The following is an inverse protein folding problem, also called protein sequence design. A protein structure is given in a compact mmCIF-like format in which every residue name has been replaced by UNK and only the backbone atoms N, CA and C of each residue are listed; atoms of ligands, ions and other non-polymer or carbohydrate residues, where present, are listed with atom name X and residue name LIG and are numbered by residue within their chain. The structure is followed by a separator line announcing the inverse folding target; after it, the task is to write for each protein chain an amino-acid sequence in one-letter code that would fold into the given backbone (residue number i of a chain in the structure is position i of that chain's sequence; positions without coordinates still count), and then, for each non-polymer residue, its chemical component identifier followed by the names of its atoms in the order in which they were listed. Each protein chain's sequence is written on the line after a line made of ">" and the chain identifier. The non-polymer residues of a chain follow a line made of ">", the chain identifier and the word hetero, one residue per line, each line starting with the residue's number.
data_IF_567637649362
#
_entry.id   IF_567637649362
#
_cell.length_a   1.000
_cell.length_b   1.000
_cell.length_c   1.000
_cell.angle_alpha   90.00
_cell.angle_beta   90.00
_cell.angle_gamma   90.00
#
_symmetry.space_group_name_H-M   'P 1'
#
loop_
_entity.id
_entity.type
_entity.pdbx_description
1 polymer ?
#
# COMPACT_ATOMS: atom_id res chain seq x y z
N UNK A 1 -2.29 9.02 0.16
CA UNK A 1 -1.51 9.99 0.93
C UNK A 1 -0.40 10.87 -0.28
N UNK A 2 -0.70 10.67 -1.61
CA UNK A 2 0.13 11.97 -2.04
C UNK A 2 -1.18 12.94 -2.20
N UNK A 3 -2.10 13.48 -1.63
CA UNK A 3 -3.42 13.99 -1.79
C UNK A 3 -3.78 14.76 -0.46
N UNK A 4 -2.79 13.96 0.33
CA UNK A 4 -2.41 15.40 1.76
C UNK A 4 -0.75 15.26 2.56
N UNK A 5 0.01 16.16 1.67
CA UNK A 5 0.85 15.83 2.08
C UNK A 5 1.07 16.76 3.49
N UNK A 6 0.45 18.10 3.89
CA UNK A 6 0.89 18.50 4.98
C UNK A 6 0.29 17.68 6.51
N UNK A 7 -0.67 16.55 6.44
CA UNK A 7 -0.82 15.57 7.33
C UNK A 7 0.29 14.80 7.51
N UNK A 8 1.13 14.59 6.51
CA UNK A 8 2.29 13.62 6.20
C UNK A 8 3.46 14.36 6.83
N UNK A 9 3.88 15.65 6.58
CA UNK A 9 4.47 16.19 7.28
C UNK A 9 4.37 16.30 8.65
N UNK A 10 2.79 16.81 9.04
CA UNK A 10 2.49 17.40 10.51
C UNK A 10 3.24 15.91 11.21
N UNK A 11 2.58 14.95 10.89
CA UNK A 11 3.32 13.29 11.79
C UNK A 11 4.80 13.21 12.15
N UNK A 12 5.77 13.76 11.22
CA UNK A 12 7.43 13.78 10.89
C UNK A 12 7.47 14.74 11.57
N UNK A 13 6.96 15.82 11.65
CA UNK A 13 7.24 16.93 12.49
C UNK A 13 7.40 16.66 13.86
N UNK A 14 6.31 15.93 14.27
CA UNK A 14 5.95 15.71 15.77
C UNK A 14 7.11 14.31 16.37
N UNK A 15 6.89 13.59 15.11
CA UNK A 15 8.03 12.70 15.57
C UNK A 15 9.61 12.59 15.73
N UNK A 16 10.17 13.83 14.76
CA UNK A 16 11.49 14.18 14.13
C UNK A 16 12.47 13.97 15.81
N UNK A 17 11.81 15.03 16.54
CA UNK A 17 12.62 14.96 17.92
C UNK A 17 12.46 13.88 19.32
N UNK A 18 11.63 12.98 19.08
CA UNK A 18 11.16 12.18 19.85
C UNK A 18 11.69 10.88 19.78
N UNK A 19 11.82 10.62 18.01
CA UNK A 19 11.81 8.94 17.71
C UNK A 19 13.42 9.27 17.13
N UNK A 20 13.94 8.40 17.42
CA UNK A 20 15.44 8.39 16.25
C UNK A 20 15.29 7.96 14.92
N UNK A 21 14.24 6.51 14.73
CA UNK A 21 13.92 6.10 13.05
C UNK A 21 12.82 6.45 13.01
N UNK A 22 11.71 6.76 12.24
CA UNK A 22 10.62 7.08 11.85
C UNK A 22 10.17 6.74 10.90
N UNK A 23 9.42 5.61 9.98
CA UNK A 23 9.01 5.90 8.87
C UNK A 23 7.89 5.90 8.68
N UNK A 24 6.86 6.21 7.41
CA UNK A 24 5.91 5.95 6.75
C UNK A 24 5.51 5.12 5.93
N UNK A 25 4.70 4.34 6.04
CA UNK A 25 4.50 3.49 4.64
C UNK A 25 3.52 3.71 4.19
N UNK A 26 3.48 4.11 2.92
CA UNK A 26 2.43 4.10 2.06
C UNK A 26 2.02 2.80 0.76
N UNK A 27 1.00 2.60 -0.07
CA UNK A 27 0.59 2.19 -0.60
C UNK A 27 1.32 2.35 -1.67
N UNK A 28 2.59 1.86 -2.91
CA UNK A 28 3.07 1.59 -3.62
C UNK A 28 2.40 1.02 -4.52
N UNK A 29 1.92 1.39 -5.68
CA UNK A 29 0.93 0.60 -6.74
C UNK A 29 0.80 1.18 -7.72
N UNK A 30 1.13 0.54 -9.13
CA UNK A 30 1.02 1.19 -9.88
C UNK A 30 0.54 0.06 -11.40
N UNK A 31 -0.37 0.39 -12.36
CA UNK A 31 -0.78 -0.67 -12.96
C UNK A 31 -0.36 -0.15 -14.71
N UNK A 32 0.24 -1.12 -15.32
CA UNK A 32 0.37 -0.74 -16.37
C UNK A 32 -0.65 -0.01 -18.32
N UNK A 33 -1.59 0.32 -17.04
CA UNK A 33 -2.69 0.95 -17.40
C UNK A 33 -2.39 2.72 -17.41
N UNK A 34 -1.96 2.75 -16.90
CA UNK A 34 -1.05 4.26 -16.24
C UNK A 34 -1.63 4.44 -15.29
N UNK A 35 -2.84 4.10 -14.84
CA UNK A 35 -3.20 3.93 -13.08
C UNK A 35 -2.29 3.83 -11.64
N UNK A 36 -2.35 4.86 -10.91
CA UNK A 36 -1.02 4.45 -10.05
C UNK A 36 -1.94 4.96 -8.75
N UNK A 37 -2.22 4.47 -7.82
CA UNK A 37 -2.80 4.72 -5.83
C UNK A 37 -2.62 3.52 -5.68
N UNK A 38 -3.48 2.96 -4.89
CA UNK A 38 -3.85 1.44 -4.14
C UNK A 38 -4.94 0.58 -4.40
N UNK A 39 -4.28 -0.86 -4.80
CA UNK A 39 -4.94 -2.01 -5.28
C UNK A 39 -6.03 -2.61 -4.81
N UNK A 40 -7.19 -2.71 -5.26
CA UNK A 40 -7.84 -3.55 -4.35
C UNK A 40 -7.55 -4.51 -4.06
N UNK A 41 -7.34 -5.61 -2.62
CA UNK A 41 -7.59 -6.44 -2.37
C UNK A 41 -8.38 -7.48 -2.57
N UNK A 42 -8.19 -8.65 -2.76
CA UNK A 42 -8.49 -9.45 -3.12
C UNK A 42 -8.46 -10.79 -2.36
N UNK A 43 -9.52 -12.29 -2.44
CA UNK A 43 -8.77 -13.42 -1.91
C UNK A 43 -7.88 -13.76 -2.53
N UNK A 44 -7.46 -13.75 -3.79
CA UNK A 44 -6.71 -14.29 -4.43
C UNK A 44 -5.53 -13.47 -4.68
N UNK A 45 -5.43 -12.26 -4.28
CA UNK A 45 -4.14 -11.23 -4.38
C UNK A 45 -4.90 -10.03 -4.85
N UNK A 46 -4.43 -9.11 -5.89
CA UNK A 46 -4.71 -7.49 -6.24
C UNK A 46 -5.32 -7.48 -7.39
N UNK A 47 -6.03 -6.68 -7.49
CA UNK A 47 -6.69 -6.39 -8.83
C UNK A 47 -6.78 -4.48 -8.99
N UNK A 48 -6.21 -4.05 -9.90
CA UNK A 48 -6.29 -2.78 -10.53
C UNK A 48 -8.04 -2.26 -10.48
N UNK A 49 -7.92 -0.94 -9.71
CA UNK A 49 -9.26 -0.38 -9.73
C UNK A 49 -9.32 0.14 -10.74
N UNK A 50 -8.94 -0.06 -11.82
CA UNK A 50 -9.34 0.94 -13.09
C UNK A 50 -9.56 0.04 -14.36
N UNK A 51 -8.80 -0.62 -14.70
CA UNK A 51 -8.59 -1.47 -15.52
C UNK A 51 -8.81 -3.41 -15.14
N UNK A 52 -8.86 -3.87 -13.87
CA UNK A 52 -9.30 -5.07 -13.62
C UNK A 52 -8.10 -6.13 -13.86
N UNK A 53 -6.58 -5.70 -13.93
CA UNK A 53 -5.64 -6.28 -14.42
C UNK A 53 -5.49 -7.14 -13.04
N UNK A 54 -5.39 -8.28 -12.89
CA UNK A 54 -4.51 -9.23 -11.65
C UNK A 54 -3.30 -9.95 -12.13
N UNK A 55 -2.55 -9.46 -12.99
CA UNK A 55 -1.42 -10.52 -13.66
C UNK A 55 0.06 -9.26 -13.55
N UNK A 56 1.10 -9.98 -14.36
CA UNK A 56 2.56 -8.95 -14.23
C UNK A 56 2.29 -7.88 -14.57
N UNK A 57 1.39 -7.21 -14.89
CA UNK A 57 0.96 -5.89 -15.28
C UNK A 57 0.69 -4.83 -14.06
N UNK A 58 0.41 -5.25 -13.22
CA UNK A 58 0.38 -4.46 -12.02
C UNK A 58 1.09 -5.31 -11.09
N UNK A 59 1.90 -3.75 -10.26
CA UNK A 59 2.79 -3.93 -9.66
C UNK A 59 2.70 -3.25 -7.80
N UNK A 60 2.44 -4.28 -6.92
CA UNK A 60 1.42 -3.82 -5.62
C UNK A 60 3.14 -3.84 -5.03
N UNK A 61 3.64 -3.20 -4.03
CA UNK A 61 4.46 -2.87 -3.28
C UNK A 61 4.31 -2.56 -2.09
N UNK A 62 4.42 -3.56 -0.73
CA UNK A 62 4.30 -3.22 0.68
C UNK A 62 5.46 -3.47 1.25
N UNK A 63 5.84 -2.62 2.35
CA UNK A 63 6.48 -3.20 3.74
C UNK A 63 5.60 -3.59 4.95
N UNK A 64 6.15 -4.55 4.63
CA UNK A 64 5.33 -5.48 5.95
C UNK A 64 6.00 -5.84 7.34
N UNK A 65 7.15 -6.35 6.99
CA UNK A 65 8.36 -7.00 7.58
C UNK A 65 9.74 -5.73 7.92
N UNK A 66 9.82 -4.91 7.48
CA UNK A 66 11.02 -3.52 7.17
C UNK A 66 11.65 -3.77 6.21
N UNK A 67 11.47 -4.53 5.06
CA UNK A 67 11.57 -3.93 3.46
C UNK A 67 10.26 -4.27 2.81
N UNK A 68 10.46 -3.26 1.62
CA UNK A 68 9.70 -3.35 0.52
C UNK A 68 9.72 -4.98 0.00
N UNK A 69 8.70 -5.19 -0.16
CA UNK A 69 8.28 -6.48 -0.50
C UNK A 69 7.02 -6.59 -1.88
N UNK A 70 7.29 -7.18 -2.93
CA UNK A 70 5.80 -7.27 -4.18
C UNK A 70 4.92 -8.80 -3.09
N UNK A 71 3.89 -8.38 -3.12
CA UNK A 71 2.64 -9.49 -2.43
C UNK A 71 2.85 -10.31 -3.95
N UNK A 72 2.43 -9.38 -4.73
CA UNK A 72 2.14 -11.05 -6.04
C UNK A 72 3.21 -11.70 -6.11
N UNK A 73 4.46 -11.90 -6.14
CA UNK A 73 5.68 -12.72 -5.89
C UNK A 73 6.02 -13.47 -5.00
N UNK A 74 5.67 -12.90 -3.77
CA UNK A 74 5.71 -13.35 -2.15
C UNK A 74 4.18 -13.09 -1.79
N UNK A 75 3.15 -13.74 -2.07
CA UNK A 75 1.80 -13.80 -1.56
C UNK A 75 1.84 -13.63 -0.38
N UNK A 76 1.06 -13.09 0.23
CA UNK A 76 0.75 -12.74 2.22
C UNK A 76 0.35 -14.48 2.25
N UNK A 77 0.33 -14.27 3.56
CA UNK A 77 -0.31 -15.96 4.35
C UNK A 77 -1.72 -15.29 4.70
N UNK A 78 -2.36 -16.50 4.35
CA UNK A 78 -3.74 -16.68 4.48
C UNK A 78 -4.48 -15.00 5.56
N UNK A 79 -3.99 -15.21 7.08
CA UNK A 79 -4.64 -14.26 8.09
C UNK A 79 -3.94 -13.09 7.64
N UNK A 80 -3.01 -12.52 7.29
CA UNK A 80 -2.03 -11.16 6.52
C UNK A 80 -3.34 -10.63 5.45
N UNK A 81 -3.31 -11.79 4.87
CA UNK A 81 -4.74 -10.94 3.42
C UNK A 81 -5.52 -10.96 3.81
N UNK A 82 -6.50 -11.58 4.51
CA UNK A 82 -7.61 -11.18 5.07
C UNK A 82 -7.86 -10.09 6.12
N UNK A 83 -6.64 -9.68 6.98
CA UNK A 83 -6.31 -8.61 7.52
C UNK A 83 -6.26 -7.26 6.14
N UNK A 84 -5.43 -7.24 5.62
CA UNK A 84 -5.75 -6.63 4.14
C UNK A 84 -7.39 -6.25 3.36
N UNK A 85 -7.38 -7.33 3.82
CA UNK A 85 -9.32 -7.18 2.83
C UNK A 85 -9.95 -6.43 3.78
N UNK A 86 -10.03 -6.64 4.97
CA UNK A 86 -10.96 -6.03 5.95
C UNK A 86 -10.89 -5.04 6.28
N UNK A 87 -9.54 -4.15 5.80
CA UNK A 87 -9.35 -2.88 6.09
C UNK A 87 -10.14 -1.84 5.71
N UNK A 88 -10.55 -0.92 6.38
CA UNK A 88 -11.60 0.47 5.85
C UNK A 88 -10.25 1.41 5.44
N UNK A 89 -11.01 1.95 4.32
CA UNK A 89 -9.76 2.86 3.76
C UNK A 89 -11.01 4.33 3.97
N UNK A 90 -10.60 5.37 4.35
CA UNK A 90 -11.33 6.70 4.44
C UNK A 90 -10.65 7.58 3.43
N UNK A 91 -11.83 7.72 2.40
CA UNK A 91 -11.63 8.65 0.98
C UNK A 91 -12.19 10.38 1.09
N UNK A 92 -11.67 10.52 2.55
CA UNK A 92 -12.98 12.25 2.53
C UNK A 92 -11.45 12.68 2.45
#
# INVERSE_FOLDING_TARGET
>A
MTDNLEGLERIWDYTYNIIPYFGTNTPIDRCSCGWSGEAIATESGFECPHCHNKGSGLSVTRRVCGYLGNPDSRPFNKGKQQEVINRVKHHE
#
